data_IF_899352239364
#
_entry.id   IF_899352239364
#
_cell.length_a   1.000
_cell.length_b   1.000
_cell.length_c   1.000
_cell.angle_alpha   90.00
_cell.angle_beta   90.00
_cell.angle_gamma   90.00
#
_symmetry.space_group_name_H-M   'P 1'
#
loop_
_entity.id
_entity.type
_entity.pdbx_description
1 polymer ?
#
# COMPACT_ATOMS: atom_id res chain seq x y z
N UNK A 1 -0.10 -45.20 -20.56
CA UNK A 1 -0.34 -43.86 -21.05
C UNK A 1 0.34 -44.29 -22.00
N UNK A 2 -0.66 -43.82 -23.04
CA UNK A 2 -0.26 -44.07 -24.42
C UNK A 2 0.94 -42.84 -24.94
N UNK A 3 2.35 -43.48 -25.26
CA UNK A 3 2.72 -41.86 -26.33
C UNK A 3 2.03 -41.00 -26.88
N UNK A 4 1.01 -41.10 -27.32
CA UNK A 4 0.01 -40.47 -27.99
C UNK A 4 -0.68 -39.63 -27.19
N UNK A 5 -0.90 -39.59 -25.99
CA UNK A 5 -1.79 -39.51 -24.71
C UNK A 5 -0.58 -38.35 -24.05
N UNK A 6 0.51 -38.87 -24.03
CA UNK A 6 1.32 -38.18 -23.81
C UNK A 6 1.89 -36.28 -24.46
N UNK A 7 1.76 -37.00 -25.54
CA UNK A 7 1.97 -35.80 -26.57
C UNK A 7 1.02 -35.21 -26.91
N UNK A 8 -0.54 -35.44 -26.54
CA UNK A 8 -1.76 -34.78 -26.73
C UNK A 8 -2.02 -33.60 -25.19
N UNK A 9 -1.48 -34.57 -24.15
CA UNK A 9 -1.27 -33.71 -23.12
C UNK A 9 -0.23 -32.18 -23.50
N UNK A 10 0.94 -32.90 -23.62
CA UNK A 10 1.92 -31.77 -23.45
C UNK A 10 1.70 -30.56 -24.98
N UNK A 11 0.65 -31.18 -26.03
CA UNK A 11 0.22 -30.12 -26.54
C UNK A 11 -0.65 -28.84 -26.09
N UNK A 12 -1.96 -29.29 -25.74
CA UNK A 12 -2.24 -29.08 -24.15
C UNK A 12 -1.78 -27.88 -23.53
N UNK A 13 -0.15 -28.67 -22.96
CA UNK A 13 0.20 -27.48 -22.04
C UNK A 13 0.62 -26.37 -22.55
N UNK A 14 1.20 -26.60 -23.81
CA UNK A 14 1.94 -25.74 -24.55
C UNK A 14 0.88 -24.37 -24.95
N UNK A 15 0.04 -24.84 -25.42
CA UNK A 15 -1.22 -23.94 -25.59
C UNK A 15 -1.70 -23.24 -24.44
N UNK A 16 -1.82 -24.04 -23.28
CA UNK A 16 -2.05 -23.24 -21.95
C UNK A 16 -0.82 -21.94 -21.78
N UNK A 17 0.37 -22.35 -22.16
CA UNK A 17 1.07 -21.82 -21.67
C UNK A 17 1.28 -20.15 -22.61
N UNK A 18 1.24 -20.58 -24.05
CA UNK A 18 0.89 -19.63 -24.34
C UNK A 18 -0.13 -18.44 -24.61
N UNK A 19 -1.04 -19.35 -23.83
CA UNK A 19 -2.51 -18.15 -23.64
C UNK A 19 -2.15 -17.75 -22.17
N UNK A 20 -1.71 -17.84 -21.33
CA UNK A 20 -1.53 -17.42 -20.57
C UNK A 20 -0.13 -16.14 -20.80
N UNK A 21 0.64 -16.29 -21.39
CA UNK A 21 1.86 -15.46 -22.31
C UNK A 21 1.28 -14.41 -22.71
N UNK A 22 -0.09 -14.53 -23.57
CA UNK A 22 -0.81 -13.84 -24.11
C UNK A 22 -1.60 -12.57 -23.10
N UNK A 23 -2.66 -13.22 -22.11
CA UNK A 23 -2.90 -12.16 -21.00
C UNK A 23 -1.92 -11.48 -20.26
N UNK A 24 -0.74 -12.10 -19.95
CA UNK A 24 0.38 -11.37 -19.31
C UNK A 24 0.88 -10.00 -20.13
N UNK A 25 1.02 -10.33 -21.65
CA UNK A 25 1.37 -9.14 -22.54
C UNK A 25 0.52 -8.00 -22.53
N UNK A 26 -0.90 -8.33 -22.39
CA UNK A 26 -2.24 -7.75 -22.51
C UNK A 26 -1.99 -6.75 -21.27
N UNK A 27 -2.09 -7.44 -20.04
CA UNK A 27 -1.94 -6.66 -18.93
C UNK A 27 -1.33 -5.78 -19.01
N UNK A 28 0.31 -6.15 -19.18
CA UNK A 28 1.68 -5.16 -19.17
C UNK A 28 1.28 -4.15 -20.24
N UNK A 29 0.35 -4.21 -21.47
CA UNK A 29 -0.11 -2.94 -22.19
C UNK A 29 -0.70 -1.98 -21.83
N UNK A 30 -1.35 -2.88 -21.12
CA UNK A 30 -2.41 -1.86 -19.99
C UNK A 30 -2.23 -1.09 -19.21
N UNK A 31 -1.61 -1.69 -18.12
CA UNK A 31 -0.44 -0.93 -17.11
C UNK A 31 0.67 0.13 -17.88
N UNK A 32 0.99 0.11 -19.19
CA UNK A 32 1.92 0.95 -19.96
C UNK A 32 1.05 2.11 -20.07
N UNK A 33 -0.15 2.19 -20.73
CA UNK A 33 -0.83 2.46 -21.04
C UNK A 33 -1.61 3.74 -19.83
N UNK A 34 -1.86 3.23 -18.82
CA UNK A 34 -1.99 3.72 -17.75
C UNK A 34 -1.19 4.80 -17.01
N UNK A 35 0.08 4.41 -17.08
CA UNK A 35 1.57 5.31 -16.94
C UNK A 35 1.93 6.27 -17.31
N UNK A 36 1.63 6.02 -18.87
CA UNK A 36 1.73 7.00 -19.68
C UNK A 36 0.50 8.55 -19.38
N UNK A 37 0.73 9.51 -18.07
CA UNK A 37 0.20 10.59 -17.91
C UNK A 37 1.79 11.51 -17.96
N UNK A 38 1.42 12.83 -19.13
CA UNK A 38 2.81 13.05 -19.33
C UNK A 38 3.49 13.94 -17.84
N UNK A 39 4.81 13.48 -17.71
CA UNK A 39 5.36 14.73 -16.63
C UNK A 39 5.78 15.86 -17.63
N UNK A 40 5.12 17.48 -17.31
CA UNK A 40 5.61 18.35 -17.48
C UNK A 40 6.94 18.68 -16.84
N UNK A 41 7.76 19.00 -18.04
CA UNK A 41 9.37 19.53 -17.74
C UNK A 41 8.44 21.12 -16.91
N UNK A 42 9.58 21.28 -16.14
CA UNK A 42 9.80 22.74 -16.20
C UNK A 42 10.78 23.14 -16.04
N UNK A 43 11.03 23.52 -16.77
CA UNK A 43 13.33 23.89 -16.61
C UNK A 43 13.46 25.09 -15.59
N UNK A 44 14.74 25.42 -15.78
CA UNK A 44 15.29 26.51 -14.85
C UNK A 44 14.62 27.73 -15.12
N UNK A 45 15.01 28.65 -13.96
CA UNK A 45 14.92 29.71 -14.14
C UNK A 45 16.08 30.40 -12.57
N UNK A 46 17.00 31.39 -13.11
CA UNK A 46 17.99 31.67 -12.06
C UNK A 46 17.65 33.33 -12.06
N UNK A 47 17.22 33.61 -11.06
CA UNK A 47 17.28 35.29 -10.30
C UNK A 47 18.09 35.63 -8.73
N UNK A 48 19.18 35.81 -9.33
CA UNK A 48 19.95 36.54 -8.14
C UNK A 48 19.71 37.87 -8.13
N UNK A 49 19.52 38.18 -6.71
CA UNK A 49 19.79 39.73 -5.47
C UNK A 49 18.75 40.31 -5.71
N UNK A 50 18.04 40.96 -4.74
CA UNK A 50 18.66 41.61 -3.61
C UNK A 50 18.67 41.38 -2.41
N UNK A 51 19.57 41.45 -0.77
CA UNK A 51 19.61 41.63 0.21
C UNK A 51 18.83 43.36 0.26
N UNK A 52 18.02 43.21 1.35
CA UNK A 52 17.80 44.80 2.05
C UNK A 52 16.90 44.37 3.48
N UNK A 53 17.18 43.95 4.44
CA UNK A 53 16.76 43.34 5.68
C UNK A 53 16.35 44.25 6.33
N UNK A 54 15.60 43.64 7.67
CA UNK A 54 15.11 44.26 8.76
C UNK A 54 13.63 43.91 9.22
N UNK A 55 13.37 42.87 9.82
CA UNK A 55 12.29 43.29 10.91
C UNK A 55 12.70 42.43 12.21
N UNK A 56 13.13 42.60 13.48
CA UNK A 56 12.97 42.69 14.41
C UNK A 56 11.77 41.49 14.84
N UNK A 57 12.41 40.48 16.00
CA UNK A 57 11.61 40.05 17.22
C UNK A 57 10.39 39.37 16.97
N UNK A 58 10.71 38.13 17.51
CA UNK A 58 9.93 37.55 18.59
C UNK A 58 8.35 36.84 18.53
N UNK A 59 8.58 35.94 18.01
CA UNK A 59 7.10 34.87 18.20
C UNK A 59 7.47 34.01 19.11
N UNK A 60 7.19 34.17 20.07
CA UNK A 60 7.39 32.99 21.84
C UNK A 60 6.14 32.39 21.60
N UNK A 61 7.09 30.58 21.67
CA UNK A 61 6.30 29.40 21.65
C UNK A 61 5.15 29.06 20.88
N UNK A 62 5.15 28.07 20.16
CA UNK A 62 4.64 26.78 20.14
C UNK A 62 5.27 25.52 19.85
N UNK A 63 5.83 24.98 20.79
CA UNK A 63 6.04 23.45 21.33
C UNK A 63 5.15 22.91 20.53
N UNK A 64 5.13 22.34 19.35
CA UNK A 64 3.82 21.14 18.80
C UNK A 64 4.43 20.81 17.58
N UNK A 65 5.58 20.05 17.94
CA UNK A 65 6.03 18.37 16.98
C UNK A 65 6.50 17.70 17.22
N UNK A 66 5.73 17.23 18.79
CA UNK A 66 6.62 16.13 19.85
C UNK A 66 5.74 14.28 19.86
N UNK A 67 4.92 14.30 19.07
CA UNK A 67 3.29 13.57 19.05
C UNK A 67 4.02 12.49 17.92
N UNK A 68 4.69 12.39 17.50
CA UNK A 68 4.96 11.59 16.01
C UNK A 68 5.69 10.48 16.13
N UNK A 69 6.32 10.96 17.25
CA UNK A 69 7.95 9.72 17.29
C UNK A 69 7.46 8.60 18.18
N UNK A 70 6.66 8.59 19.24
CA UNK A 70 6.14 7.89 20.56
C UNK A 70 5.61 6.40 19.97
N UNK A 71 5.08 6.18 18.85
CA UNK A 71 4.29 5.69 18.86
C UNK A 71 5.37 4.39 17.93
N UNK A 72 6.12 4.12 18.31
CA UNK A 72 7.00 3.37 18.23
C UNK A 72 6.90 2.21 19.03
N UNK A 73 5.27 1.65 19.24
CA UNK A 73 5.20 0.64 19.19
C UNK A 73 5.13 -0.69 18.72
N UNK A 74 5.87 -1.72 19.23
CA UNK A 74 6.21 -3.01 19.04
C UNK A 74 4.94 -3.80 17.98
N UNK A 75 4.38 -2.81 17.35
CA UNK A 75 3.39 -3.68 15.90
C UNK A 75 4.35 -4.31 14.98
N UNK A 76 4.27 -5.81 15.44
CA UNK A 76 5.27 -6.55 14.29
C UNK A 76 4.86 -6.61 13.42
N UNK A 77 5.44 -6.45 12.11
CA UNK A 77 5.19 -6.16 10.90
C UNK A 77 4.55 -7.61 10.10
N UNK A 78 3.90 -7.88 9.62
CA UNK A 78 3.36 -8.77 9.05
C UNK A 78 3.75 -8.71 7.34
N UNK A 79 4.43 -9.49 6.97
CA UNK A 79 5.28 -9.74 5.64
C UNK A 79 4.03 -11.05 4.65
N UNK A 80 2.59 -11.24 5.42
CA UNK A 80 1.66 -12.02 4.08
C UNK A 80 2.30 -13.11 3.97
N UNK A 81 2.58 -14.04 4.73
CA UNK A 81 2.50 -15.64 4.58
C UNK A 81 1.11 -16.05 4.46
N UNK A 82 0.75 -17.12 3.71
CA UNK A 82 -0.30 -17.90 3.10
C UNK A 82 -1.00 -18.48 4.75
N UNK A 83 -0.61 -18.19 5.65
CA UNK A 83 -1.13 -18.83 6.68
C UNK A 83 -2.71 -17.63 7.19
N UNK A 84 -3.68 -18.04 6.91
CA UNK A 84 -4.65 -16.92 7.75
C UNK A 84 -4.48 -16.80 9.00
N UNK A 85 -4.08 -18.18 9.81
CA UNK A 85 -4.37 -18.40 11.38
C UNK A 85 -2.81 -17.57 11.62
N UNK A 86 -2.00 -17.15 11.26
CA UNK A 86 -0.32 -16.14 11.89
C UNK A 86 -1.05 -14.69 11.27
N UNK A 87 -2.20 -14.80 10.44
CA UNK A 87 -2.92 -13.22 10.33
C UNK A 87 -3.63 -13.19 11.55
N UNK A 88 -4.47 -13.53 11.83
CA UNK A 88 -5.02 -13.81 12.85
C UNK A 88 -4.84 -13.16 14.39
N UNK A 89 -3.61 -14.69 14.74
CA UNK A 89 -2.81 -14.31 15.86
C UNK A 89 -1.92 -12.90 15.95
N UNK A 90 -1.33 -12.29 14.66
CA UNK A 90 -1.00 -11.04 14.23
C UNK A 90 -2.26 -9.78 14.44
N UNK A 91 -3.33 -9.61 14.06
CA UNK A 91 -4.48 -8.76 14.13
C UNK A 91 -4.55 -8.65 16.13
N UNK A 92 -4.72 -10.21 16.51
CA UNK A 92 -4.98 -9.61 18.17
C UNK A 92 -3.77 -9.43 19.06
N UNK A 93 -2.34 -9.65 18.76
CA UNK A 93 -1.55 -9.12 19.75
C UNK A 93 -1.83 -7.34 19.39
N UNK A 94 -2.26 -7.21 17.96
CA UNK A 94 -1.74 -5.40 17.21
C UNK A 94 -3.34 -4.66 18.36
N UNK A 95 -4.47 -5.70 18.51
CA UNK A 95 -5.53 -5.54 19.16
C UNK A 95 -5.31 -5.07 20.72
N UNK A 96 -4.89 -5.86 21.17
CA UNK A 96 -4.20 -5.71 22.54
C UNK A 96 -2.87 -4.28 23.14
N UNK A 97 -2.45 -4.17 21.76
CA UNK A 97 -1.19 -3.24 22.02
C UNK A 97 -1.84 -2.53 21.82
N UNK A 98 -3.32 -2.18 21.01
CA UNK A 98 -3.69 -0.70 20.70
C UNK A 98 -5.00 -0.98 22.23
N UNK A 99 -5.38 -1.83 22.75
CA UNK A 99 -5.75 -1.54 23.75
C UNK A 99 -5.20 -1.11 25.23
N UNK A 100 -3.76 -1.43 25.53
CA UNK A 100 -3.01 -1.17 26.12
C UNK A 100 -2.04 0.60 26.02
N UNK A 101 -2.53 0.80 24.91
CA UNK A 101 -2.36 2.84 24.29
C UNK A 101 -3.30 3.41 24.04
N UNK A 102 -4.38 2.96 24.74
CA UNK A 102 -5.78 3.26 24.23
C UNK A 102 -5.58 4.29 22.77
N UNK A 103 -4.97 3.82 21.58
CA UNK A 103 -5.48 4.18 20.83
C UNK A 103 -7.11 4.42 20.30
N UNK A 104 -7.02 5.71 19.76
CA UNK A 104 -8.18 6.25 18.87
C UNK A 104 -8.69 4.83 17.97
N UNK A 105 -10.07 5.01 17.95
CA UNK A 105 -10.14 3.87 16.71
C UNK A 105 -9.99 4.32 15.20
N UNK A 106 -10.06 6.09 14.86
CA UNK A 106 -9.63 6.14 14.09
C UNK A 106 -8.47 6.19 13.35
N UNK A 107 -7.60 6.24 14.28
CA UNK A 107 -6.19 5.87 13.76
C UNK A 107 -5.58 4.45 13.99
N UNK A 108 -6.47 3.38 14.05
CA UNK A 108 -6.16 2.06 14.30
C UNK A 108 -5.92 1.48 13.16
N UNK A 109 -7.05 1.83 12.13
CA UNK A 109 -7.24 1.02 10.72
C UNK A 109 -5.49 1.64 9.70
N UNK A 110 -5.59 3.09 9.92
CA UNK A 110 -4.19 3.59 9.45
C UNK A 110 -3.24 2.87 9.78
N UNK A 111 -2.97 2.97 11.20
CA UNK A 111 -1.70 2.17 11.74
C UNK A 111 -1.53 0.49 11.37
N UNK A 112 -2.60 0.01 11.50
CA UNK A 112 -2.31 -1.54 10.61
C UNK A 112 -2.29 -1.36 9.33
N UNK A 113 -2.77 -0.76 8.41
CA UNK A 113 -2.38 -0.59 7.48
C UNK A 113 -0.93 -0.10 7.07
N UNK A 114 -0.46 0.92 7.60
CA UNK A 114 1.01 0.85 7.38
C UNK A 114 1.94 0.01 8.08
N UNK A 115 1.54 -0.84 8.76
CA UNK A 115 2.45 -2.33 9.12
C UNK A 115 2.05 -3.41 7.92
N UNK A 116 1.26 -3.53 7.08
CA UNK A 116 1.51 -4.48 6.15
C UNK A 116 2.30 -4.19 5.58
N UNK A 117 2.93 -5.43 4.75
CA UNK A 117 4.29 -5.38 4.01
C UNK A 117 3.58 -6.51 2.78
N UNK A 118 4.28 -6.58 1.45
CA UNK A 118 4.29 -7.66 0.14
C UNK A 118 3.01 -7.64 0.25
N UNK A 119 2.58 -9.14 0.09
CA UNK A 119 0.94 -9.05 -0.36
C UNK A 119 0.13 -8.36 0.46
N UNK A 120 0.11 -8.61 1.77
CA UNK A 120 -0.62 -8.11 2.44
C UNK A 120 -0.98 -6.36 2.26
N UNK A 121 0.40 -5.64 1.94
CA UNK A 121 -0.16 -4.59 1.37
C UNK A 121 -0.94 -4.15 -0.34
N UNK A 122 -0.36 -4.86 -1.03
CA UNK A 122 -1.00 -5.58 -2.13
C UNK A 122 -2.78 -5.46 -1.85
N UNK A 123 -2.94 -6.56 -1.43
CA UNK A 123 -4.28 -7.23 -0.76
C UNK A 123 -4.88 -6.14 -0.05
N UNK A 124 -4.24 -4.60 0.50
CA UNK A 124 -5.41 -3.77 1.23
C UNK A 124 -5.19 -2.65 0.12
N UNK A 125 -4.51 -2.64 -1.01
CA UNK A 125 -4.67 -1.70 -1.71
C UNK A 125 -5.79 -2.51 -2.63
N UNK A 126 -5.82 -3.34 -3.37
CA UNK A 126 -6.75 -3.84 -3.72
C UNK A 126 -8.56 -3.64 -3.24
N UNK A 127 -8.35 -4.12 -1.68
CA UNK A 127 -9.64 -4.03 -1.52
C UNK A 127 -10.16 -2.65 -1.04
N UNK A 128 -9.31 -1.45 -0.52
CA UNK A 128 -9.93 -0.19 -0.68
C UNK A 128 -9.65 0.17 -2.58
N UNK A 129 -9.47 -0.27 -3.41
CA UNK A 129 -9.67 0.07 -4.72
C UNK A 129 -10.95 -0.31 -5.20
N UNK A 130 -11.37 -1.74 -4.75
CA UNK A 130 -12.52 -2.14 -4.79
C UNK A 130 -13.93 -1.91 -4.26
N UNK A 131 -13.68 -1.13 -2.78
CA UNK A 131 -14.22 -0.53 -2.35
C UNK A 131 -14.65 0.83 -3.11
N UNK A 132 -13.79 1.64 -3.21
CA UNK A 132 -14.02 2.91 -3.75
C UNK A 132 -14.66 2.88 -5.18
N UNK A 133 -14.36 1.44 -6.12
CA UNK A 133 -15.34 1.67 -7.13
C UNK A 133 -16.55 1.47 -7.14
N UNK A 134 -17.45 1.00 -5.78
CA UNK A 134 -18.25 -0.22 -5.56
C UNK A 134 -18.72 1.70 -4.54
N UNK A 135 -18.11 2.32 -4.50
CA UNK A 135 -18.94 3.51 -4.41
C UNK A 135 -19.52 3.79 -3.14
N UNK A 136 -18.49 2.81 -2.04
CA UNK A 136 -18.55 2.75 -0.83
C UNK A 136 -17.17 3.04 0.16
N UNK A 137 -17.44 4.09 1.28
CA UNK A 137 -17.10 4.79 1.92
C UNK A 137 -15.62 3.92 2.06
N UNK A 138 -14.37 5.09 2.81
CA UNK A 138 -13.12 4.35 3.36
C UNK A 138 -13.48 4.20 4.36
N UNK A 139 -12.19 2.55 4.72
CA UNK A 139 -12.32 1.51 5.62
C UNK A 139 -11.87 2.38 6.70
N UNK A 140 -12.88 2.82 7.59
CA UNK A 140 -12.42 4.10 9.25
C UNK A 140 -12.62 2.94 10.45
N UNK A 141 -13.59 1.90 10.43
CA UNK A 141 -13.68 0.98 11.46
C UNK A 141 -13.32 -0.22 11.16
N UNK A 142 -12.98 -1.39 12.27
CA UNK A 142 -12.90 -2.78 11.59
C UNK A 142 -14.63 -3.49 11.61
N UNK A 143 -14.89 -3.75 10.47
CA UNK A 143 -16.16 -4.30 10.25
C UNK A 143 -16.64 -5.55 10.96
N UNK A 144 -17.34 -5.18 12.25
CA UNK A 144 -17.97 -6.03 12.97
C UNK A 144 -19.37 -7.04 12.34
#
# INVERSE_FOLDING_TARGET
>A
MSNEELQASNAALKAQVEYLAKQVAQLTKMKMKMLETPEESDEELDVEAQDVGNSSNNTSGSSCDKGASDFKVDILTFEGKNDPDEFLKWLETVERVFDFKDVPEEKKVKLVALKLRKYASTWWSNLTSKRRREGKAPVKTRLR
#
